data_IF_252069101754
#
_entry.id   IF_252069101754
#
_cell.length_a   1.000
_cell.length_b   1.000
_cell.length_c   1.000
_cell.angle_alpha   90.00
_cell.angle_beta   90.00
_cell.angle_gamma   90.00
#
_symmetry.space_group_name_H-M   'P 1'
#
loop_
_entity.id
_entity.type
_entity.pdbx_description
1 polymer ?
#
# COMPACT_ATOMS: atom_id res chain seq x y z
N UNK A 1 19.97 10.80 1.51
CA UNK A 1 18.74 10.07 1.96
C UNK A 1 17.42 10.74 1.42
N UNK A 2 16.90 9.95 0.96
CA UNK A 2 15.23 10.34 1.04
C UNK A 2 14.07 9.40 1.14
N UNK A 3 13.70 10.34 1.69
CA UNK A 3 12.13 10.21 2.81
C UNK A 3 10.94 9.58 1.54
N UNK A 4 10.68 8.30 1.85
CA UNK A 4 9.21 7.69 1.27
C UNK A 4 8.09 8.02 2.79
N UNK A 5 7.10 8.33 2.58
CA UNK A 5 5.85 8.29 2.87
C UNK A 5 4.99 7.04 2.25
N UNK A 6 4.73 6.15 2.76
CA UNK A 6 3.78 4.80 2.07
C UNK A 6 1.85 4.92 3.20
N UNK A 7 0.84 5.57 2.39
CA UNK A 7 0.12 5.51 3.31
C UNK A 7 -1.45 3.94 2.67
N UNK A 8 -1.75 3.52 3.56
CA UNK A 8 -2.96 2.54 3.16
C UNK A 8 -3.93 3.41 3.07
N UNK A 9 -4.86 3.16 2.10
CA UNK A 9 -6.04 3.63 1.78
C UNK A 9 -6.59 3.93 2.41
N UNK A 10 -7.77 4.68 2.89
CA UNK A 10 -8.81 4.89 3.76
C UNK A 10 -9.82 3.45 3.34
N UNK A 11 -10.59 3.76 4.26
CA UNK A 11 -11.94 2.32 4.75
C UNK A 11 -12.84 2.32 3.39
N UNK A 12 -12.78 0.96 2.34
CA UNK A 12 -13.59 0.86 1.44
C UNK A 12 -14.72 0.88 1.47
N UNK A 13 -15.72 1.17 0.53
CA UNK A 13 -17.49 0.55 0.61
C UNK A 13 -17.42 -0.56 0.95
N UNK A 14 -17.01 -1.21 -0.32
CA UNK A 14 -17.33 -3.21 -0.21
C UNK A 14 -15.87 -3.69 0.19
N UNK A 15 -15.78 -5.08 0.01
CA UNK A 15 -14.69 -6.05 0.55
C UNK A 15 -14.23 -6.59 -0.68
N UNK A 16 -13.15 -7.20 -1.22
CA UNK A 16 -12.40 -7.87 -2.09
C UNK A 16 -13.70 -8.84 -2.73
N UNK A 17 -14.73 -9.04 -2.35
CA UNK A 17 -15.32 -10.46 -2.70
C UNK A 17 -16.69 -9.61 -3.37
N UNK A 18 -16.43 -8.25 -3.19
CA UNK A 18 -17.77 -7.52 -3.54
C UNK A 18 -17.84 -6.73 -4.69
N UNK A 19 -16.73 -5.76 -4.55
CA UNK A 19 -16.23 -5.03 -5.64
C UNK A 19 -14.78 -4.80 -5.81
N UNK A 20 -14.33 -5.03 -7.49
CA UNK A 20 -13.14 -5.23 -7.51
C UNK A 20 -12.27 -3.88 -7.20
N UNK A 21 -12.72 -2.71 -7.52
CA UNK A 21 -12.38 -1.74 -7.44
C UNK A 21 -13.65 -0.46 -6.60
N UNK A 22 -13.62 -0.85 -5.06
CA UNK A 22 -14.59 0.44 -4.31
C UNK A 22 -14.21 1.55 -3.81
N UNK A 23 -15.14 2.42 -4.11
CA UNK A 23 -14.48 3.70 -3.43
C UNK A 23 -14.73 3.74 -2.46
N UNK A 24 -14.19 4.90 -1.51
CA UNK A 24 -13.99 4.93 -0.09
C UNK A 24 -15.36 5.13 0.56
N UNK A 25 -15.76 4.73 1.52
CA UNK A 25 -16.66 4.79 2.19
C UNK A 25 -17.10 6.23 3.36
N UNK A 26 -17.81 6.63 4.03
CA UNK A 26 -18.19 7.95 4.70
C UNK A 26 -16.43 7.86 5.55
N UNK A 27 -16.39 6.62 6.39
CA UNK A 27 -15.09 6.87 7.67
C UNK A 27 -13.94 7.07 6.52
N UNK A 28 -13.58 6.33 5.67
CA UNK A 28 -12.71 6.11 4.53
C UNK A 28 -12.42 7.77 4.44
N UNK A 29 -13.34 8.58 3.88
CA UNK A 29 -13.33 9.76 3.34
C UNK A 29 -12.97 10.77 4.57
N UNK A 30 -13.54 10.74 5.89
CA UNK A 30 -13.12 11.25 6.83
C UNK A 30 -11.83 11.12 7.50
N UNK A 31 -10.99 9.67 7.34
CA UNK A 31 -9.76 9.13 7.04
C UNK A 31 -8.91 10.08 6.53
N UNK A 32 -9.70 10.21 4.98
CA UNK A 32 -8.42 10.40 4.21
C UNK A 32 -7.87 11.83 4.32
N UNK A 33 -9.23 12.80 5.23
CA UNK A 33 -9.15 14.34 4.84
C UNK A 33 -7.65 14.30 6.89
N UNK A 34 -8.00 13.33 7.37
CA UNK A 34 -7.03 13.08 8.67
C UNK A 34 -5.91 13.01 8.08
N UNK A 35 -5.14 12.12 7.46
CA UNK A 35 -4.33 11.83 6.96
C UNK A 35 -3.43 13.44 5.96
N UNK A 36 -4.45 14.07 5.43
CA UNK A 36 -4.00 14.89 4.83
C UNK A 36 -3.48 15.95 5.53
N UNK A 37 -3.87 16.21 6.43
CA UNK A 37 -4.04 17.16 7.43
C UNK A 37 -2.58 16.89 8.62
N UNK A 38 -1.89 15.69 8.48
CA UNK A 38 -1.26 15.38 8.84
C UNK A 38 0.25 15.35 8.51
N UNK A 39 0.14 15.43 7.37
CA UNK A 39 0.91 15.03 6.22
C UNK A 39 1.01 16.59 5.83
N UNK A 40 0.34 17.43 5.72
CA UNK A 40 0.30 18.53 5.31
C UNK A 40 1.84 19.49 5.46
N UNK A 41 2.29 19.42 6.95
CA UNK A 41 3.41 20.14 6.78
C UNK A 41 4.87 20.08 6.32
N UNK A 42 4.66 18.36 5.54
CA UNK A 42 5.98 18.28 5.19
C UNK A 42 5.84 18.32 3.68
N UNK A 43 5.48 19.17 3.01
CA UNK A 43 5.46 19.19 2.02
C UNK A 43 5.16 20.73 1.47
N UNK A 44 4.81 20.62 0.02
CA UNK A 44 4.52 20.06 -1.32
C UNK A 44 5.50 19.07 -1.70
N UNK A 45 5.00 17.78 -1.84
CA UNK A 45 6.20 16.72 -2.09
C UNK A 45 4.92 16.22 -3.20
N UNK A 46 5.81 15.03 -4.12
CA UNK A 46 5.19 14.16 -5.12
C UNK A 46 4.30 13.66 -4.28
N UNK A 47 3.27 12.99 -4.87
CA UNK A 47 2.24 12.20 -4.71
C UNK A 47 1.65 11.45 -6.14
N UNK A 48 1.95 10.03 -5.48
CA UNK A 48 1.65 8.83 -6.12
C UNK A 48 0.79 8.18 -5.25
N UNK A 49 -0.01 7.45 -6.60
CA UNK A 49 -1.17 6.74 -6.45
C UNK A 49 -1.48 5.40 -6.93
N UNK A 50 -1.28 4.34 -6.17
CA UNK A 50 -2.22 3.24 -7.34
C UNK A 50 -3.15 3.43 -7.95
N UNK A 51 -3.43 3.00 -8.81
CA UNK A 51 -4.88 3.35 -10.04
C UNK A 51 -5.81 2.88 -9.09
N UNK A 52 -5.98 2.00 -7.55
CA UNK A 52 -7.54 1.98 -7.45
C UNK A 52 -7.77 2.82 -7.00
N UNK A 53 -9.44 3.00 -7.14
CA UNK A 53 -10.10 4.30 -6.62
C UNK A 53 -10.30 4.54 -5.29
N UNK A 54 -9.90 3.53 -4.56
CA UNK A 54 -9.86 4.05 -2.99
C UNK A 54 -8.50 4.99 -2.83
N UNK A 55 -7.55 4.39 -3.40
CA UNK A 55 -6.42 5.32 -3.17
C UNK A 55 -6.30 6.37 -3.53
N UNK A 56 -6.87 7.01 -4.74
CA UNK A 56 -6.85 8.05 -5.52
C UNK A 56 -7.69 9.21 -4.75
N UNK A 57 -9.12 8.49 -4.05
CA UNK A 57 -9.98 9.59 -3.02
C UNK A 57 -8.66 9.71 -1.81
N UNK A 58 -7.56 8.63 -1.26
CA UNK A 58 -6.82 8.86 -0.31
C UNK A 58 -6.01 9.98 -0.29
N UNK A 59 -5.53 9.84 -1.74
CA UNK A 59 -4.23 10.74 -2.06
C UNK A 59 -5.19 12.06 -2.30
N UNK A 60 -6.61 12.15 -2.94
CA UNK A 60 -7.20 13.90 -3.28
C UNK A 60 -6.79 14.71 -2.06
N UNK A 61 -7.63 14.57 -1.31
CA UNK A 61 -7.31 15.98 -0.13
C UNK A 61 -6.06 16.33 -0.26
N UNK A 62 -4.97 15.83 0.02
CA UNK A 62 -3.75 16.13 -0.19
C UNK A 62 -3.00 16.83 -0.91
N UNK A 63 -3.42 16.17 -2.22
CA UNK A 63 -2.78 16.73 -3.29
C UNK A 63 -3.64 18.41 -3.73
N UNK A 64 -4.71 18.18 -3.43
CA UNK A 64 -5.48 19.35 -3.26
C UNK A 64 -4.97 20.76 -2.19
N UNK A 65 -4.16 20.36 -1.18
CA UNK A 65 -4.14 20.93 0.13
C UNK A 65 -2.60 21.63 -0.91
N UNK A 66 -1.95 20.72 -1.23
CA UNK A 66 -0.51 21.49 -1.80
C UNK A 66 -0.43 21.52 -3.53
N UNK A 67 -1.67 21.79 -3.85
CA UNK A 67 -1.72 22.38 -5.41
C UNK A 67 -0.95 21.11 -6.68
N UNK A 68 -0.91 19.85 -5.55
CA UNK A 68 -0.10 18.78 -6.75
C UNK A 68 -1.07 18.11 -7.22
N UNK A 69 -0.41 17.82 -8.75
CA UNK A 69 -1.18 16.26 -9.24
C UNK A 69 -1.01 14.99 -8.61
N UNK A 70 -2.12 14.31 -8.49
CA UNK A 70 -1.79 12.60 -8.21
C UNK A 70 -1.36 11.46 -9.29
N UNK A 71 0.32 11.52 -9.22
CA UNK A 71 0.54 10.89 -10.42
C UNK A 71 0.36 9.26 -10.14
N UNK A 72 -0.48 8.30 -11.22
CA UNK A 72 -0.91 7.38 -10.96
C UNK A 72 0.14 6.14 -11.57
N UNK A 73 0.68 5.30 -10.44
CA UNK A 73 2.23 4.53 -10.59
C UNK A 73 1.31 3.15 -10.22
N UNK A 74 1.03 1.99 -11.44
CA UNK A 74 0.72 0.93 -11.31
C UNK A 74 2.18 -0.47 -10.48
N UNK A 75 2.84 0.41 -10.26
CA UNK A 75 3.81 -0.77 -8.98
C UNK A 75 3.08 -0.94 -7.70
N UNK A 76 2.33 0.28 -7.30
CA UNK A 76 2.05 0.23 -5.84
C UNK A 76 0.90 0.24 -5.26
N UNK A 77 -0.07 -1.19 -6.88
CA UNK A 77 -0.98 -1.44 -6.98
C UNK A 77 -1.24 -2.83 -5.57
N UNK A 78 -2.29 -3.05 -4.83
CA UNK A 78 -2.24 -4.21 -4.30
C UNK A 78 -2.35 -5.59 -4.97
N UNK A 79 -1.61 -7.10 -4.15
CA UNK A 79 -1.12 -7.85 -4.95
C UNK A 79 -2.83 -8.43 -5.85
N UNK A 80 -2.06 -8.67 -7.09
CA UNK A 80 -3.08 -9.02 -7.83
C UNK A 80 -3.77 -10.65 -7.43
N UNK A 81 -4.84 -10.98 -7.88
CA UNK A 81 -5.32 -12.01 -7.44
C UNK A 81 -4.76 -13.00 -8.24
N UNK A 82 -4.90 -14.68 -8.38
CA UNK A 82 -4.84 -15.52 -9.05
C UNK A 82 -5.93 -15.66 -10.02
N UNK A 83 -5.37 -15.73 -11.65
CA UNK A 83 -6.03 -15.64 -12.91
C UNK A 83 -6.96 -16.50 -13.11
N UNK A 84 -8.23 -16.24 -13.35
CA UNK A 84 -9.73 -17.46 -13.03
C UNK A 84 -10.69 -17.91 -11.90
N UNK A 85 -9.95 -17.31 -11.13
CA UNK A 85 -10.79 -17.10 -9.73
C UNK A 85 -11.97 -15.92 -9.34
N UNK A 86 -13.10 -16.78 -8.96
CA UNK A 86 -13.75 -15.83 -9.10
C UNK A 86 -14.03 -14.87 -8.27
N UNK A 87 -14.44 -14.19 -7.75
CA UNK A 87 -14.34 -12.81 -6.96
C UNK A 87 -14.37 -13.64 -5.36
N UNK A 88 -15.87 -14.30 -5.18
CA UNK A 88 -16.07 -14.84 -4.17
C UNK A 88 -14.96 -15.89 -3.31
N UNK A 89 -14.09 -16.97 -4.52
CA UNK A 89 -13.08 -17.12 -3.95
C UNK A 89 -11.40 -16.21 -3.61
N UNK A 90 -11.71 -15.25 -4.10
CA UNK A 90 -10.24 -14.31 -3.85
C UNK A 90 -10.21 -14.26 -2.09
N UNK A 91 -11.45 -13.85 -1.40
CA UNK A 91 -11.24 -14.13 -0.10
C UNK A 91 -10.55 -14.90 0.73
N UNK A 92 -10.61 -16.31 0.13
CA UNK A 92 -9.65 -17.26 0.99
C UNK A 92 -8.49 -17.24 0.18
N UNK A 93 -8.24 -17.02 -0.87
CA UNK A 93 -6.63 -17.42 -1.33
C UNK A 93 -6.22 -16.15 -0.86
N UNK A 94 -6.67 -14.90 -0.48
CA UNK A 94 -5.94 -13.71 0.06
C UNK A 94 -5.66 -13.82 1.81
N UNK A 95 -6.93 -14.65 2.40
CA UNK A 95 -6.18 -14.90 3.50
C UNK A 95 -5.49 -16.03 3.78
N UNK A 96 -5.09 -16.87 2.94
CA UNK A 96 -4.37 -17.98 2.83
C UNK A 96 -3.01 -17.26 2.77
N UNK A 97 -2.87 -16.71 1.82
CA UNK A 97 -1.51 -15.84 0.84
C UNK A 97 -1.07 -14.71 2.25
N UNK A 98 -1.77 -14.20 3.02
CA UNK A 98 -1.74 -13.23 4.15
C UNK A 98 -1.18 -14.04 5.49
N UNK A 99 -1.62 -15.39 5.73
CA UNK A 99 -1.11 -16.05 6.79
C UNK A 99 0.01 -16.91 6.44
N UNK A 100 0.78 -16.56 5.19
CA UNK A 100 1.71 -17.34 5.57
C UNK A 100 3.14 -16.72 4.31
N UNK A 101 4.00 -16.88 4.43
CA UNK A 101 5.01 -16.14 3.34
C UNK A 101 5.22 -15.98 1.87
N UNK A 102 5.72 -14.93 1.05
CA UNK A 102 6.39 -14.90 0.15
C UNK A 102 6.37 -16.16 -1.20
N UNK A 103 7.45 -16.62 -0.22
CA UNK A 103 7.62 -18.18 -0.90
C UNK A 103 6.85 -19.23 -1.10
N UNK A 104 6.27 -19.05 -0.17
CA UNK A 104 4.40 -20.38 -0.58
C UNK A 104 3.54 -19.67 -1.06
N UNK A 105 3.44 -18.21 -1.37
CA UNK A 105 2.66 -17.91 -2.26
C UNK A 105 3.22 -18.35 -3.55
N UNK A 106 4.53 -18.16 -3.80
CA UNK A 106 5.00 -18.35 -5.00
C UNK A 106 4.97 -19.70 -5.22
N UNK A 107 5.35 -20.64 -4.71
CA UNK A 107 5.55 -22.42 -4.59
C UNK A 107 3.63 -22.95 -4.70
N UNK A 108 2.32 -22.06 -4.00
CA UNK A 108 1.04 -22.47 -4.23
C UNK A 108 0.73 -21.73 -5.95
N UNK A 109 0.93 -20.52 -6.03
CA UNK A 109 -0.10 -19.53 -6.96
C UNK A 109 0.88 -19.19 -8.12
N UNK A 110 2.21 -19.38 -8.21
CA UNK A 110 2.72 -18.80 -9.30
C UNK A 110 4.21 -17.77 -8.89
N UNK A 111 5.85 -18.01 -9.74
CA UNK A 111 6.62 -17.27 -8.93
C UNK A 111 6.63 -15.87 -9.39
N UNK A 112 5.38 -15.28 -10.45
CA UNK A 112 5.27 -13.86 -10.24
C UNK A 112 4.80 -13.29 -9.44
N UNK A 113 4.86 -13.81 -7.75
CA UNK A 113 4.61 -13.08 -6.63
C UNK A 113 5.69 -13.05 -6.20
N UNK A 114 6.64 -13.43 -6.20
CA UNK A 114 8.02 -12.93 -5.60
C UNK A 114 8.31 -11.83 -7.03
N UNK A 115 8.20 -12.23 -8.25
CA UNK A 115 8.22 -10.61 -8.80
C UNK A 115 7.36 -9.79 -8.50
N UNK A 116 5.93 -9.53 -8.12
CA UNK A 116 5.93 -8.37 -7.54
C UNK A 116 5.92 -7.68 -6.32
N UNK A 117 6.51 -9.07 -5.58
CA UNK A 117 6.95 -8.16 -4.11
C UNK A 117 8.60 -7.19 -4.22
N UNK A 118 9.14 -7.76 -5.25
CA UNK A 118 10.60 -7.09 -6.03
C UNK A 118 10.18 -5.66 -6.44
N UNK A 119 9.23 -6.11 -7.48
CA UNK A 119 9.31 -4.50 -8.54
C UNK A 119 8.77 -3.61 -7.45
N UNK A 120 7.49 -4.01 -6.63
CA UNK A 120 7.42 -2.43 -5.35
C UNK A 120 8.39 -2.13 -4.79
N UNK A 121 9.41 -3.10 -4.62
CA UNK A 121 10.43 -3.00 -3.48
C UNK A 121 11.65 -2.35 -3.85
N UNK A 122 11.96 -2.12 -5.41
CA UNK A 122 12.82 -1.82 -6.02
C UNK A 122 12.58 -0.95 -6.69
N UNK A 123 11.25 0.03 -7.15
CA UNK A 123 10.46 1.18 -7.16
C UNK A 123 10.46 2.12 -6.21
N UNK A 124 10.06 1.94 -4.75
CA UNK A 124 10.53 2.34 -4.18
C UNK A 124 11.78 2.78 -3.36
N UNK A 125 12.93 1.30 -3.50
CA UNK A 125 13.97 1.79 -3.48
C UNK A 125 15.08 2.80 -3.99
N UNK A 126 14.40 2.75 -5.44
CA UNK A 126 14.58 3.65 -6.94
C UNK A 126 14.52 5.34 -6.60
N UNK A 127 13.93 5.45 -5.66
CA UNK A 127 13.53 7.25 -5.30
C UNK A 127 14.17 8.14 -5.23
N UNK A 128 14.66 9.09 -5.54
CA UNK A 128 15.54 10.09 -5.36
C UNK A 128 15.83 11.19 -4.99
N UNK A 129 13.61 11.40 -4.59
CA UNK A 129 13.10 12.71 -4.31
C UNK A 129 11.82 12.19 -2.72
N UNK A 130 11.88 13.13 -2.15
CA UNK A 130 11.15 12.48 -0.75
C UNK A 130 9.36 12.81 -1.50
N UNK A 131 9.19 11.42 -1.34
CA UNK A 131 7.45 11.50 -2.16
C UNK A 131 6.42 10.82 -1.25
N UNK A 132 5.16 10.96 -0.68
CA UNK A 132 3.85 10.73 -0.84
C UNK A 132 3.08 9.34 -1.81
N UNK A 133 3.03 8.41 -1.27
CA UNK A 133 2.63 7.05 -1.92
C UNK A 133 1.33 6.58 -1.76
N UNK A 134 0.05 6.78 -2.09
CA UNK A 134 -1.02 5.90 -1.53
C UNK A 134 -1.01 4.68 -2.46
N UNK A 135 -1.45 3.93 -1.39
CA UNK A 135 -0.88 2.44 -1.37
C UNK A 135 -1.99 1.43 -0.77
N UNK A 136 -1.60 0.05 -0.42
CA UNK A 136 -2.79 -0.75 -0.31
C UNK A 136 -1.81 -1.78 1.01
N UNK A 137 -2.58 -2.40 1.81
CA UNK A 137 -2.43 -3.40 2.94
C UNK A 137 -0.82 -3.99 2.51
N UNK A 138 -1.10 -5.33 1.57
CA UNK A 138 -0.36 -6.15 0.84
C UNK A 138 1.09 -5.21 0.15
N UNK A 139 0.99 -4.71 -0.27
CA UNK A 139 1.83 -3.53 -1.02
C UNK A 139 3.00 -3.38 -0.18
N UNK A 140 2.25 -2.33 1.25
CA UNK A 140 2.73 -1.81 1.61
C UNK A 140 3.81 -3.02 2.82
N UNK A 141 3.23 -4.12 3.10
CA UNK A 141 3.80 -5.04 3.91
C UNK A 141 4.93 -5.52 3.26
N UNK A 142 4.48 -6.02 1.46
CA UNK A 142 5.78 -6.64 0.36
C UNK A 142 6.97 -5.62 0.85
N UNK A 143 6.55 -4.06 1.34
CA UNK A 143 8.12 -2.82 1.31
C UNK A 143 8.66 -3.49 2.67
N UNK A 144 7.71 -3.37 3.39
CA UNK A 144 8.23 -3.90 5.30
C UNK A 144 9.37 -4.87 5.17
N UNK A 145 8.58 -5.73 4.22
CA UNK A 145 9.69 -7.15 4.65
C UNK A 145 10.67 -7.26 3.67
N UNK A 146 10.83 -6.10 2.45
CA UNK A 146 11.81 -6.57 1.79
C UNK A 146 12.85 -5.45 2.46
N UNK A 147 12.82 -4.20 3.51
CA UNK A 147 13.34 -3.47 3.99
C UNK A 147 14.49 -3.85 5.48
N UNK A 148 13.00 -4.32 5.98
CA UNK A 148 13.80 -5.89 6.91
C UNK A 148 14.25 -7.34 7.09
N UNK A 149 14.23 -7.34 5.80
CA UNK A 149 14.31 -9.24 5.32
C UNK A 149 13.51 -9.99 5.88
N UNK A 150 12.26 -9.95 6.11
CA UNK A 150 11.25 -10.53 6.80
C UNK A 150 10.19 -11.28 5.35
N UNK A 151 10.35 -12.60 5.28
CA UNK A 151 9.17 -13.35 3.95
C UNK A 151 7.84 -13.15 4.05
N UNK A 152 7.51 -13.07 5.11
CA UNK A 152 5.97 -13.06 6.05
C UNK A 152 5.51 -11.99 4.91
N UNK A 153 4.34 -12.55 4.33
CA UNK A 153 3.05 -11.50 3.31
C UNK A 153 2.81 -10.17 4.52
N UNK A 154 2.29 -10.54 5.63
CA UNK A 154 1.96 -9.96 6.74
C UNK A 154 3.00 -9.74 7.13
N UNK A 155 4.13 -8.45 7.85
CA UNK A 155 4.99 -7.73 8.66
C UNK A 155 4.39 -7.45 9.71
N UNK A 156 3.34 -6.35 9.15
CA UNK A 156 2.43 -5.58 10.23
C UNK A 156 1.06 -5.04 10.16
N UNK A 157 0.21 -5.38 10.85
CA UNK A 157 -1.09 -4.84 10.64
C UNK A 157 -1.77 -3.83 10.81
N UNK A 158 -0.93 -2.84 9.98
CA UNK A 158 -1.20 -1.40 8.98
C UNK A 158 -2.84 -1.51 9.19
N UNK A 159 -3.60 -0.01 10.06
CA UNK A 159 -4.41 0.52 9.92
C UNK A 159 -4.63 1.11 8.63
N UNK A 160 -6.40 1.65 8.41
CA UNK A 160 -6.45 2.57 7.19
C UNK A 160 -6.46 3.98 7.52
N UNK A 161 -4.86 4.18 6.12
CA UNK A 161 -4.58 5.84 6.86
C UNK A 161 -3.51 6.16 7.69
N UNK A 162 -2.86 4.91 7.79
CA UNK A 162 -1.72 4.48 8.33
C UNK A 162 -0.61 4.89 7.84
N UNK A 163 0.54 5.45 8.17
CA UNK A 163 1.66 6.18 6.97
C UNK A 163 3.14 5.46 7.58
N UNK A 164 3.31 4.58 7.01
CA UNK A 164 4.51 3.67 7.11
C UNK A 164 5.66 4.74 6.61
N UNK A 165 6.66 5.24 7.12
CA UNK A 165 8.27 5.58 6.67
C UNK A 165 8.94 4.57 5.91
N UNK A 166 9.87 4.89 5.40
CA UNK A 166 11.20 4.74 4.46
C UNK A 166 11.92 5.79 4.96
N UNK A 167 13.15 5.65 4.25
CA UNK A 167 14.56 5.99 4.40
C UNK A 167 15.05 4.97 3.10
N UNK A 168 15.69 5.86 2.12
CA UNK A 168 16.32 5.48 0.49
C UNK A 168 17.44 6.05 0.64
N UNK A 169 18.87 5.36 1.08
CA UNK A 169 20.26 5.94 0.57
C UNK A 169 20.68 4.93 -0.14
N UNK A 170 21.39 5.70 -1.30
CA UNK A 170 21.97 4.80 -2.51
C UNK A 170 21.39 3.54 -2.59
N UNK A 171 19.60 3.79 -2.68
CA UNK A 171 19.04 2.70 -3.23
C UNK A 171 19.00 1.49 -2.54
N UNK A 172 19.43 2.14 -0.81
CA UNK A 172 18.75 0.68 0.39
C UNK A 172 18.15 1.29 1.06
N UNK A 173 16.53 0.62 1.54
CA UNK A 173 15.55 0.80 1.88
C UNK A 173 15.93 0.54 3.13
N UNK A 174 15.42 1.27 3.85
CA UNK A 174 15.49 0.84 5.80
C UNK A 174 14.03 1.71 6.09
N UNK A 175 13.67 1.18 6.98
CA UNK A 175 12.40 1.40 7.20
C UNK A 175 12.56 2.11 9.04
N UNK A 176 11.79 3.30 8.81
CA UNK A 176 12.19 4.44 9.98
C UNK A 176 11.06 4.47 10.71
N UNK A 177 9.64 4.47 9.96
CA UNK A 177 8.62 4.27 11.19
C UNK A 177 7.61 3.79 10.85
N UNK A 178 7.07 2.85 11.65
CA UNK A 178 5.92 1.62 11.13
C UNK A 178 4.31 2.38 11.45
N UNK A 179 3.75 2.22 10.38
CA UNK A 179 2.63 2.64 10.47
C UNK A 179 1.28 2.33 11.45
N UNK A 180 0.63 3.15 12.42
CA UNK A 180 -0.32 2.74 13.46
C UNK A 180 -0.86 1.50 12.58
N UNK A 181 -1.06 -0.03 14.05
CA UNK A 181 -1.77 -0.76 13.87
C UNK A 181 -3.06 -0.67 14.74
N UNK A 182 -3.86 -1.21 14.01
CA UNK A 182 -5.04 -1.38 14.46
C UNK A 182 -5.10 -2.49 14.58
N UNK A 183 -6.61 -3.38 15.17
CA UNK A 183 -7.20 -5.24 15.39
C UNK A 183 -8.37 -4.64 13.92
N UNK A 184 -8.06 -3.91 12.87
CA UNK A 184 -8.97 -3.94 11.28
C UNK A 184 -8.36 -5.40 10.57
N UNK A 185 -9.67 -6.14 10.51
CA UNK A 185 -9.58 -7.37 9.44
C UNK A 185 -9.40 -6.58 8.01
N UNK A 186 -8.91 -7.23 7.35
CA UNK A 186 -8.86 -6.80 6.39
C UNK A 186 -10.18 -7.45 5.93
N UNK A 187 -11.12 -6.33 5.08
CA UNK A 187 -12.42 -6.48 4.45
C UNK A 187 -12.30 -7.02 3.26
#
# INVERSE_FOLDING_TARGET
MTRIYMVRHGRAAAGWNEDPDPPLDELGRQQSLRVASTLSSRGPLPVLSSPLLRCQQTAFPLATAWKQEVRIEPLVGEIPSPAGYALEDRITWLRDAMAGTWTEVAEKSGAHYLQYRRDIAEFISSMSVDTVVFSHFIAINAVIGAATNDDRVVVAHLDNCSVTTFDVDNGKLSLTELGGEADTLVR
#
